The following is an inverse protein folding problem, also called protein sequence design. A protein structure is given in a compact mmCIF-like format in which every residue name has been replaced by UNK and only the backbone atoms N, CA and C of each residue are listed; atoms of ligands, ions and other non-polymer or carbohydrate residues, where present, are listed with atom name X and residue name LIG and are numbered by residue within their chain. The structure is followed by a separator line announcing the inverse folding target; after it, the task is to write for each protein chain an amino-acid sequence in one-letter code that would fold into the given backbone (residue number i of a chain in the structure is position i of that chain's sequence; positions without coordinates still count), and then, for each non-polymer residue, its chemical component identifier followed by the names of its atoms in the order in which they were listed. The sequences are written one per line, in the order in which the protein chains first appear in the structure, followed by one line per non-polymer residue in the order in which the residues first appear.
data_IF_171542935157
#
_entry.id   IF_171542935157
#
_cell.length_a   1.000
_cell.length_b   1.000
_cell.length_c   1.000
_cell.angle_alpha   90.00
_cell.angle_beta   90.00
_cell.angle_gamma   90.00
#
_symmetry.space_group_name_H-M   'P 1'
#
loop_
_entity.id
_entity.type
_entity.pdbx_description
1 polymer ?
#
# COMPACT_ATOMS: atom_id res chain seq x y z
N UNK A 1 -10.60 -10.10 3.13
CA UNK A 1 -10.16 -8.99 3.54
C UNK A 1 -8.43 -8.80 3.98
N UNK A 2 -8.18 -8.21 2.84
CA UNK A 2 -6.63 -8.28 2.93
C UNK A 2 -5.95 -6.91 3.07
N UNK A 3 -4.87 -6.96 3.49
CA UNK A 3 -3.82 -5.11 3.66
C UNK A 3 -2.80 -5.44 3.45
N UNK A 4 -2.51 -4.16 2.39
CA UNK A 4 -1.77 -4.00 1.39
C UNK A 4 -0.69 -2.82 2.02
N UNK A 5 0.65 -3.34 2.59
CA UNK A 5 1.71 -2.64 2.56
C UNK A 5 2.33 -1.84 1.29
N UNK A 6 2.13 -0.52 1.61
CA UNK A 6 2.18 0.79 0.38
C UNK A 6 3.67 1.54 0.90
N UNK A 7 4.19 1.72 0.06
CA UNK A 7 5.06 3.28 0.21
C UNK A 7 4.35 4.04 -0.63
N UNK A 8 4.25 5.35 -0.34
CA UNK A 8 3.77 6.56 -1.19
C UNK A 8 4.96 7.60 -1.23
N UNK A 9 5.40 8.64 -2.05
CA UNK A 9 6.23 9.69 -2.01
C UNK A 9 5.41 10.60 -3.01
N UNK A 10 5.41 11.74 -2.80
CA UNK A 10 5.58 12.90 -3.51
C UNK A 10 6.70 12.93 -4.19
N UNK A 11 7.21 12.94 -5.65
CA UNK A 11 7.60 13.42 -6.33
C UNK A 11 8.12 15.26 -6.63
N UNK A 12 9.09 16.02 -6.97
CA UNK A 12 9.20 17.23 -7.19
C UNK A 12 8.00 17.99 -8.16
N UNK A 13 7.92 17.17 -9.07
CA UNK A 13 7.30 17.49 -10.34
C UNK A 13 5.31 17.15 -9.98
N UNK A 14 4.76 17.21 -8.98
CA UNK A 14 3.38 16.68 -8.38
C UNK A 14 2.92 15.46 -8.44
N UNK A 15 3.91 14.75 -8.99
CA UNK A 15 3.60 12.99 -9.56
C UNK A 15 3.90 12.23 -7.86
N UNK A 16 3.01 11.50 -8.02
CA UNK A 16 3.24 10.83 -6.99
C UNK A 16 3.42 9.46 -7.40
N UNK A 17 4.55 8.82 -7.03
CA UNK A 17 4.86 7.51 -7.20
C UNK A 17 4.86 6.49 -5.42
N UNK A 18 4.27 5.67 -6.29
CA UNK A 18 3.72 4.68 -5.51
C UNK A 18 4.67 3.40 -5.35
N UNK A 19 4.71 2.41 -4.34
CA UNK A 19 5.39 1.20 -4.67
C UNK A 19 4.70 0.21 -3.58
N UNK A 20 4.44 -1.26 -3.75
CA UNK A 20 3.84 -2.36 -3.58
C UNK A 20 4.68 -2.74 -2.91
N UNK A 21 5.13 -3.20 -1.44
CA UNK A 21 6.18 -3.45 -0.86
C UNK A 21 5.32 -4.81 -0.28
N UNK A 22 4.18 -5.38 0.42
CA UNK A 22 3.54 -6.98 0.52
C UNK A 22 2.00 -6.96 0.53
N UNK A 23 1.20 -7.81 0.77
CA UNK A 23 0.06 -8.14 1.03
C UNK A 23 -0.20 -9.37 2.20
N UNK A 24 -0.67 -8.59 3.03
CA UNK A 24 -0.60 -9.46 4.58
C UNK A 24 -2.11 -9.74 4.55
N UNK A 25 -2.66 -11.21 5.31
CA UNK A 25 -4.08 -11.26 5.59
C UNK A 25 -4.37 -10.50 6.88
N UNK A 26 -3.74 -9.96 7.83
CA UNK A 26 -3.87 -9.50 8.88
C UNK A 26 -3.02 -7.90 9.16
N UNK A 27 -3.74 -7.28 10.49
CA UNK A 27 -3.47 -5.95 10.46
C UNK A 27 -2.07 -6.09 11.26
N UNK A 28 -1.62 -6.77 12.18
CA UNK A 28 -0.94 -7.07 12.74
C UNK A 28 0.43 -7.19 12.00
N UNK A 29 0.16 -8.62 11.01
CA UNK A 29 1.10 -8.93 10.27
C UNK A 29 1.58 -7.80 8.85
N UNK A 30 0.90 -6.44 9.02
CA UNK A 30 1.17 -5.79 7.88
C UNK A 30 1.94 -4.08 8.87
N UNK A 31 1.59 -4.63 10.00
CA UNK A 31 1.91 -3.67 10.99
C UNK A 31 3.24 -3.81 11.45
N UNK A 32 3.78 -5.21 11.74
CA UNK A 32 5.43 -5.74 11.87
C UNK A 32 6.22 -5.51 10.85
N UNK A 33 5.35 -5.60 9.83
CA UNK A 33 6.59 -5.39 8.31
C UNK A 33 6.60 -3.70 8.25
N UNK A 34 5.77 -3.43 8.49
CA UNK A 34 5.25 -2.01 8.27
C UNK A 34 6.81 -0.89 9.17
N UNK A 35 7.08 -1.29 10.59
CA UNK A 35 7.92 -1.24 11.58
C UNK A 35 9.71 -1.02 10.33
N UNK A 36 9.76 -2.50 10.02
CA UNK A 36 10.87 -2.73 9.37
C UNK A 36 11.33 -1.70 7.74
N UNK A 37 9.97 -1.26 7.22
CA UNK A 37 9.83 -0.98 5.84
C UNK A 37 10.10 0.74 6.30
N UNK A 38 9.68 1.34 7.45
CA UNK A 38 9.62 2.44 8.10
C UNK A 38 11.36 3.47 7.44
N UNK A 39 11.89 2.44 7.25
CA UNK A 39 13.52 3.53 6.86
C UNK A 39 13.43 3.59 5.68
N UNK A 40 12.34 3.22 4.34
CA UNK A 40 12.00 3.17 3.27
C UNK A 40 12.01 5.16 3.22
N UNK A 41 11.05 5.66 4.58
CA UNK A 41 10.30 7.24 4.55
C UNK A 41 12.05 7.88 5.07
N UNK A 42 12.07 8.65 4.03
CA UNK A 42 13.69 9.04 3.83
C UNK A 42 13.62 10.26 3.54
N UNK A 43 12.79 11.08 3.27
CA UNK A 43 12.03 12.27 2.77
C UNK A 43 10.50 12.42 3.39
N UNK A 44 10.47 13.80 4.08
CA UNK A 44 8.97 14.34 4.68
C UNK A 44 7.82 14.59 3.53
N UNK A 45 7.79 13.61 1.84
CA UNK A 45 6.77 13.70 1.34
C UNK A 45 6.68 12.17 0.97
N UNK A 46 7.18 11.77 1.56
CA UNK A 46 7.28 10.39 1.81
C UNK A 46 6.26 9.41 2.93
N UNK A 47 5.31 8.21 2.84
CA UNK A 47 5.10 8.39 3.64
C UNK A 47 4.83 6.45 3.60
N UNK A 48 4.77 5.45 4.28
CA UNK A 48 4.36 4.16 3.97
C UNK A 48 3.14 3.79 5.22
N UNK A 49 1.89 3.24 4.45
CA UNK A 49 1.02 2.74 5.23
C UNK A 49 -0.06 1.51 4.89
N UNK A 50 -0.19 0.36 6.09
CA UNK A 50 -1.30 -0.37 6.11
C UNK A 50 -3.17 0.04 5.13
N UNK A 51 -2.74 -0.28 4.47
CA UNK A 51 -3.90 -0.44 3.85
C UNK A 51 -5.13 -1.46 3.95
N UNK A 52 -6.39 -1.36 4.30
CA UNK A 52 -7.40 -2.20 4.35
C UNK A 52 -7.98 -2.38 2.75
N UNK A 53 -7.81 -3.76 2.23
CA UNK A 53 -8.85 -3.68 0.87
C UNK A 53 -9.71 -4.90 0.79
N UNK A 54 -10.79 -4.50 0.68
CA UNK A 54 -12.11 -5.34 0.58
C UNK A 54 -11.89 -6.17 -0.96
N UNK A 55 -11.21 -7.30 -1.45
CA UNK A 55 -11.41 -8.51 -2.03
C UNK A 55 -12.53 -8.58 -2.98
N UNK A 56 -13.85 -8.25 -2.80
CA UNK A 56 -15.03 -8.43 -3.03
C UNK A 56 -15.41 -7.87 -4.93
N UNK A 57 -14.50 -8.43 -5.50
CA UNK A 57 -14.71 -8.11 -6.84
C UNK A 57 -15.95 -8.66 -7.64
N UNK A 58 -16.93 -8.37 -7.72
CA UNK A 58 -17.81 -8.97 -8.43
C UNK A 58 -17.16 -8.46 -10.22
N UNK A 59 -16.60 -9.07 -10.65
CA UNK A 59 -16.28 -9.10 -12.21
C UNK A 59 -17.37 -9.20 -13.05
N UNK A 60 -18.78 -8.31 -13.26
CA UNK A 60 -19.37 -8.08 -14.22
C UNK A 60 -18.41 -8.29 -15.36
N UNK A 61 -18.34 -9.19 -16.02
CA UNK A 61 -18.10 -9.88 -17.22
C UNK A 61 -18.76 -9.05 -18.14
N UNK A 62 -19.07 -7.91 -18.86
CA UNK A 62 -20.08 -7.48 -20.03
C UNK A 62 -19.73 -8.53 -21.12
N UNK A 63 -19.86 -9.45 -21.11
CA UNK A 63 -19.80 -10.09 -22.72
C UNK A 63 -20.41 -9.80 -23.74
N UNK A 64 -20.18 -8.96 -24.39
CA UNK A 64 -21.28 -8.15 -25.68
C UNK A 64 -21.37 -9.45 -26.65
#
# INVERSE_FOLDING_TARGET
MVWILIWLQLAGNQNMEYYHIGTFDSLDACVEELSTASVLVTTKNATIDCIPVETTREVQIQVK
#
